data_IF_029061610279
#
_entry.id   IF_029061610279
#
_cell.length_a   1.000
_cell.length_b   1.000
_cell.length_c   1.000
_cell.angle_alpha   90.00
_cell.angle_beta   90.00
_cell.angle_gamma   90.00
#
_symmetry.space_group_name_H-M   'P 1'
#
loop_
_entity.id
_entity.type
_entity.pdbx_description
1 polymer ?
#
# COMPACT_ATOMS: atom_id res chain seq x y z
N UNK A 1 -19.11 -29.11 -15.36
CA UNK A 1 -18.79 -27.81 -14.51
C UNK A 1 -18.51 -28.20 -13.31
N UNK A 2 -17.40 -28.24 -12.65
CA UNK A 2 -16.46 -28.25 -11.32
C UNK A 2 -16.23 -27.09 -10.37
N UNK A 3 -16.82 -27.61 -8.96
CA UNK A 3 -15.86 -26.21 -7.91
C UNK A 3 -14.71 -25.89 -8.19
N UNK A 4 -13.69 -24.85 -7.76
CA UNK A 4 -12.55 -25.00 -8.33
C UNK A 4 -12.27 -24.94 -6.87
N UNK A 5 -10.79 -25.58 -6.14
CA UNK A 5 -10.08 -25.80 -4.90
C UNK A 5 -10.65 -24.63 -4.38
N UNK A 6 -10.56 -24.17 -2.98
CA UNK A 6 -10.33 -22.93 -2.51
C UNK A 6 -9.24 -21.93 -2.64
N UNK A 7 -8.19 -22.80 -2.46
CA UNK A 7 -7.11 -22.01 -2.67
C UNK A 7 -6.63 -21.54 -4.32
N UNK A 8 -7.23 -22.28 -4.86
CA UNK A 8 -7.69 -21.40 -5.87
C UNK A 8 -8.04 -20.24 -6.68
N UNK A 9 -9.51 -20.40 -5.97
CA UNK A 9 -10.67 -19.11 -5.61
C UNK A 9 -9.58 -18.01 -4.93
N UNK A 10 -9.13 -18.16 -4.05
CA UNK A 10 -7.89 -17.52 -3.33
C UNK A 10 -7.05 -16.69 -4.23
N UNK A 11 -6.62 -17.37 -4.78
CA UNK A 11 -4.97 -17.11 -5.91
C UNK A 11 -5.58 -16.22 -6.72
N UNK A 12 -6.52 -16.45 -7.78
CA UNK A 12 -7.16 -15.77 -8.37
C UNK A 12 -7.88 -14.67 -8.33
N UNK A 13 -8.67 -14.52 -7.09
CA UNK A 13 -9.16 -13.21 -6.53
C UNK A 13 -7.72 -11.96 -5.94
N UNK A 14 -7.16 -12.61 -5.43
CA UNK A 14 -6.27 -11.80 -4.98
C UNK A 14 -4.89 -11.57 -6.05
N UNK A 15 -5.07 -12.13 -6.94
CA UNK A 15 -4.49 -11.86 -8.37
C UNK A 15 -5.02 -10.73 -8.71
N UNK A 16 -6.49 -10.22 -8.79
CA UNK A 16 -7.16 -9.21 -9.53
C UNK A 16 -6.78 -7.94 -8.55
N UNK A 17 -6.40 -8.11 -7.50
CA UNK A 17 -6.16 -7.14 -6.16
C UNK A 17 -5.06 -6.70 -6.73
N UNK A 18 -4.03 -7.99 -6.59
CA UNK A 18 -2.31 -7.19 -6.41
C UNK A 18 -1.77 -7.38 -7.47
N UNK A 19 -2.02 -7.09 -8.94
CA UNK A 19 -1.97 -6.96 -10.10
C UNK A 19 -0.62 -6.84 -10.66
N UNK A 20 0.34 -5.53 -9.84
CA UNK A 20 1.46 -5.45 -10.31
C UNK A 20 2.48 -5.11 -8.97
N UNK A 21 3.59 -4.12 -9.07
CA UNK A 21 4.60 -4.24 -8.19
C UNK A 21 3.64 -2.70 -7.39
N UNK A 22 3.86 -2.04 -8.18
CA UNK A 22 2.67 -0.52 -8.11
C UNK A 22 2.08 -1.19 -7.25
N UNK A 23 1.12 -1.71 -7.23
CA UNK A 23 0.06 -1.97 -6.39
C UNK A 23 -0.11 -2.38 -4.88
N UNK A 24 1.39 -3.14 -4.83
CA UNK A 24 1.12 -3.88 -3.35
C UNK A 24 1.63 -2.71 -2.57
N UNK A 25 2.73 -1.38 -3.34
CA UNK A 25 3.42 -0.51 -3.14
C UNK A 25 1.95 0.68 -2.60
N UNK A 26 1.22 0.83 -3.63
CA UNK A 26 0.11 1.51 -2.82
C UNK A 26 -0.54 1.09 -1.69
N UNK A 27 -0.93 0.24 -2.02
CA UNK A 27 -2.00 -0.64 -0.58
C UNK A 27 -1.18 -0.59 0.52
N UNK A 28 -0.18 -0.65 0.77
CA UNK A 28 0.67 -0.60 1.91
C UNK A 28 0.87 0.82 2.50
N UNK A 29 0.95 1.67 1.13
CA UNK A 29 1.18 3.19 1.83
C UNK A 29 -0.31 3.74 2.22
N UNK A 30 -0.96 3.65 1.22
CA UNK A 30 -2.98 3.63 1.82
C UNK A 30 -3.23 3.21 3.36
N UNK A 31 -2.78 1.88 3.59
CA UNK A 31 -2.33 1.50 4.91
C UNK A 31 -1.77 2.27 5.90
N UNK A 32 -0.33 3.08 5.76
CA UNK A 32 0.13 3.16 6.74
C UNK A 32 -0.52 4.93 6.52
N UNK A 33 -1.44 5.42 5.65
CA UNK A 33 -2.19 6.66 5.41
C UNK A 33 -3.11 6.66 6.55
N UNK A 34 -3.75 5.68 5.97
CA UNK A 34 -5.37 5.31 7.20
C UNK A 34 -4.82 5.18 8.64
N UNK A 35 -3.30 4.69 8.79
CA UNK A 35 -2.69 4.30 10.24
C UNK A 35 -2.19 5.99 11.08
N UNK A 36 -2.70 7.16 9.99
CA UNK A 36 -2.53 8.30 10.09
C UNK A 36 -0.26 8.69 10.68
N UNK A 37 0.26 7.95 9.20
CA UNK A 37 1.74 8.23 9.71
C UNK A 37 1.88 9.75 8.80
N UNK A 38 3.20 10.06 9.65
CA UNK A 38 3.44 11.12 9.12
C UNK A 38 5.07 11.16 8.36
N UNK A 39 5.11 9.99 8.04
CA UNK A 39 6.66 9.26 7.64
C UNK A 39 6.31 7.99 7.77
N UNK A 40 6.95 7.56 5.70
CA UNK A 40 6.53 6.43 5.53
C UNK A 40 8.04 6.14 4.67
N UNK A 41 8.84 5.01 4.64
CA UNK A 41 9.72 4.58 4.04
C UNK A 41 9.40 3.54 3.56
N UNK A 42 9.94 3.52 1.88
CA UNK A 42 9.86 2.68 0.83
C UNK A 42 10.71 1.81 0.40
N UNK A 43 10.76 0.61 0.78
CA UNK A 43 12.17 -0.13 -0.36
C UNK A 43 12.01 -1.15 -0.84
N UNK A 44 12.82 -1.12 -1.93
CA UNK A 44 12.51 -2.05 -3.02
C UNK A 44 13.92 -2.78 -3.58
N UNK A 45 13.83 -4.13 -3.41
CA UNK A 45 15.08 -5.01 -4.14
C UNK A 45 14.51 -5.98 -5.05
N UNK A 46 15.47 -5.71 -6.26
CA UNK A 46 15.14 -6.40 -7.48
C UNK A 46 14.10 -5.94 -8.42
N UNK A 47 13.44 -4.44 -8.22
CA UNK A 47 12.34 -3.62 -8.59
C UNK A 47 10.93 -4.34 -7.32
N UNK A 48 11.15 -5.12 -6.61
CA UNK A 48 10.17 -5.71 -5.89
C UNK A 48 10.30 -7.02 -5.88
N UNK A 49 10.81 -7.19 -6.99
CA UNK A 49 10.50 -9.12 -6.86
C UNK A 49 11.12 -10.09 -5.73
N UNK A 50 12.61 -9.05 -5.00
CA UNK A 50 12.77 -10.11 -4.16
C UNK A 50 12.12 -9.40 -2.72
N UNK A 51 12.19 -7.85 -2.37
CA UNK A 51 11.58 -7.78 -1.21
C UNK A 51 10.89 -6.18 -1.78
N UNK A 52 10.02 -6.59 -1.11
CA UNK A 52 8.94 -4.78 -0.57
C UNK A 52 9.18 -4.61 0.11
N UNK A 53 9.67 -3.51 1.06
CA UNK A 53 9.58 -3.05 2.50
C UNK A 53 8.67 -1.87 2.85
N UNK A 54 7.82 -1.78 3.28
CA UNK A 54 7.56 -0.35 3.54
C UNK A 54 6.84 -0.49 5.28
N UNK A 55 7.66 0.70 5.51
CA UNK A 55 7.54 1.30 6.85
C UNK A 55 6.96 2.92 7.45
N UNK A 56 6.43 2.67 8.29
CA UNK A 56 5.41 3.84 8.95
C UNK A 56 5.75 3.88 10.06
N UNK A 57 5.28 5.53 10.77
CA UNK A 57 5.63 5.55 12.22
C UNK A 57 3.68 5.98 12.71
N UNK A 58 2.87 5.08 12.13
CA UNK A 58 1.71 4.72 12.42
C UNK A 58 1.15 4.73 13.84
N UNK A 59 -0.27 4.48 14.13
CA UNK A 59 -0.94 4.15 15.40
C UNK A 59 -0.33 2.72 15.37
N UNK A 60 -0.05 1.67 14.40
CA UNK A 60 0.12 0.46 14.50
C UNK A 60 -0.54 -0.31 14.60
N UNK A 61 -0.59 -1.47 14.63
CA UNK A 61 -1.75 -2.78 15.18
C UNK A 61 -1.51 -3.00 16.22
N UNK A 62 -3.08 -3.19 16.75
CA UNK A 62 -3.29 -3.87 18.27
C UNK A 62 -3.04 -5.16 18.19
N UNK A 63 -2.59 -5.41 19.30
CA UNK A 63 -2.37 -7.15 19.79
C UNK A 63 -3.60 -8.16 19.80
N UNK A 64 -4.79 -7.58 19.90
CA UNK A 64 -6.05 -8.06 19.81
C UNK A 64 -6.50 -8.18 18.47
N UNK A 65 -6.27 -7.72 17.45
CA UNK A 65 -6.04 -7.89 15.66
C UNK A 65 -5.38 -8.52 15.26
N UNK A 66 -4.22 -8.53 15.87
CA UNK A 66 -3.01 -9.45 14.92
C UNK A 66 -3.68 -10.39 14.48
N UNK A 67 -4.39 -11.28 15.05
CA UNK A 67 -4.68 -12.86 14.53
C UNK A 67 -5.56 -12.45 13.39
N UNK A 68 -5.64 -11.09 12.79
CA UNK A 68 -7.03 -11.08 11.56
C UNK A 68 -6.43 -10.06 10.73
N UNK A 69 -5.31 -9.44 11.25
CA UNK A 69 -5.13 -8.19 10.21
C UNK A 69 -4.58 -8.60 8.78
N UNK A 70 -4.58 -9.82 8.79
CA UNK A 70 -4.16 -10.26 7.08
C UNK A 70 -5.32 -10.79 6.57
N UNK A 71 -6.52 -11.30 7.39
CA UNK A 71 -7.03 -12.98 6.83
C UNK A 71 -8.42 -11.51 6.06
N UNK A 72 -9.01 -11.90 4.89
CA UNK A 72 -10.05 -11.39 4.22
C UNK A 72 -11.09 -11.20 4.64
N UNK A 73 -11.87 -9.89 4.66
CA UNK A 73 -12.45 -9.62 4.49
C UNK A 73 -12.88 -8.49 6.37
N UNK A 74 -11.76 -8.73 6.88
CA UNK A 74 -11.32 -8.07 7.80
C UNK A 74 -10.77 -6.44 7.93
N UNK A 75 -11.52 -5.37 8.30
CA UNK A 75 -11.45 -4.03 8.44
C UNK A 75 -11.72 -3.50 9.64
N UNK A 76 -10.60 -2.57 10.30
CA UNK A 76 -11.37 -1.45 11.16
C UNK A 76 -11.86 -0.22 10.86
N UNK A 77 -11.74 -0.21 9.40
CA UNK A 77 -12.28 1.22 8.72
C UNK A 77 -13.61 1.33 8.44
N UNK A 78 -14.41 0.19 8.70
CA UNK A 78 -15.77 0.67 8.46
C UNK A 78 -16.53 -1.16 9.29
N UNK A 79 -17.90 -0.81 9.16
CA UNK A 79 -18.74 -1.86 10.45
C UNK A 79 -20.02 -1.88 9.80
N UNK A 80 -20.62 -1.38 9.08
CA UNK A 80 -22.02 -1.69 8.88
C UNK A 80 -21.82 -1.12 7.11
N UNK A 81 -22.79 -1.49 5.95
CA UNK A 81 -23.40 -1.25 4.68
C UNK A 81 -23.46 0.63 4.84
N UNK A 82 -23.95 1.10 5.97
CA UNK A 82 -23.99 2.83 5.78
C UNK A 82 -22.77 3.45 6.12
N UNK A 83 -21.72 3.02 6.64
CA UNK A 83 -20.46 3.23 6.05
C UNK A 83 -19.59 3.70 4.91
N UNK A 84 -20.23 2.80 3.76
CA UNK A 84 -20.35 2.75 2.46
C UNK A 84 -20.51 4.09 1.84
N UNK A 85 -21.45 4.84 2.41
CA UNK A 85 -22.15 6.01 1.94
C UNK A 85 -21.32 7.50 2.27
N UNK A 86 -19.95 7.14 3.60
CA UNK A 86 -19.32 8.14 4.12
C UNK A 86 -17.91 7.88 4.10
N UNK A 87 -17.01 7.37 3.34
CA UNK A 87 -15.71 6.37 3.17
C UNK A 87 -15.10 8.00 3.21
N UNK A 88 -14.04 7.67 4.51
CA UNK A 88 -13.23 8.63 4.82
C UNK A 88 -11.67 8.27 4.99
N UNK A 89 -11.43 6.87 4.63
CA UNK A 89 -10.46 6.16 4.52
C UNK A 89 -10.01 5.31 2.95
N UNK A 90 -8.66 5.40 2.88
CA UNK A 90 -8.31 4.89 1.28
C UNK A 90 -8.72 3.19 0.91
N UNK A 91 -8.26 2.48 2.09
CA UNK A 91 -8.62 1.27 2.22
C UNK A 91 -10.14 1.12 2.80
N UNK A 92 -11.07 0.04 2.78
CA UNK A 92 -12.07 -0.32 3.34
C UNK A 92 -12.71 -1.41 3.06
N UNK A 93 -12.09 -2.47 1.95
CA UNK A 93 -12.65 -4.10 1.75
C UNK A 93 -11.91 -5.01 2.63
N UNK A 94 -10.83 -4.87 3.42
CA UNK A 94 -10.33 -5.57 4.09
C UNK A 94 -9.60 -6.85 3.83
N UNK A 95 -9.16 -7.07 2.40
CA UNK A 95 -8.74 -7.74 1.45
C UNK A 95 -7.34 -7.53 0.90
N UNK A 96 -6.56 -6.61 1.33
CA UNK A 96 -5.06 -6.28 1.06
C UNK A 96 -4.09 -6.63 1.08
N UNK A 97 -3.99 -6.97 2.52
CA UNK A 97 -2.87 -7.55 3.25
C UNK A 97 -3.08 -9.14 3.20
N UNK A 98 -4.03 -9.98 3.18
CA UNK A 98 -4.04 -10.82 2.55
C UNK A 98 -4.36 -11.05 1.43
N UNK A 99 -4.13 -10.90 0.30
CA UNK A 99 -4.36 -10.82 -1.27
C UNK A 99 -2.54 -10.60 -1.37
N UNK A 100 -2.07 -9.69 -0.34
CA UNK A 100 -0.41 -9.94 -0.52
C UNK A 100 0.35 -11.38 0.08
N UNK A 101 0.13 -11.50 0.74
CA UNK A 101 0.07 -13.08 1.74
C UNK A 101 -0.04 -13.82 0.75
N UNK A 102 -1.13 -13.86 -0.28
CA UNK A 102 -1.66 -14.71 -0.95
C UNK A 102 -0.45 -14.85 -2.43
N UNK A 103 -0.15 -13.52 -2.40
CA UNK A 103 1.01 -13.50 -3.75
C UNK A 103 2.52 -13.60 -3.43
N UNK A 104 2.83 -13.65 -2.32
CA UNK A 104 4.10 -13.03 -1.48
C UNK A 104 4.11 -13.85 -0.50
N UNK A 105 5.71 -13.95 0.20
CA UNK A 105 5.81 -13.92 1.59
C UNK A 105 5.76 -13.12 2.98
N UNK A 106 4.92 -12.54 3.78
CA UNK A 106 4.88 -11.45 4.31
C UNK A 106 5.71 -11.69 5.93
N UNK A 107 5.92 -10.59 6.31
CA UNK A 107 6.28 -10.02 7.84
C UNK A 107 5.48 -9.01 8.01
N UNK A 108 5.05 -9.22 9.33
CA UNK A 108 4.68 -7.48 9.81
C UNK A 108 5.47 -7.45 11.23
N UNK A 109 5.84 -6.30 11.16
CA UNK A 109 6.47 -5.50 12.52
C UNK A 109 5.64 -5.04 12.81
N UNK A 110 4.97 -4.89 13.91
CA UNK A 110 4.08 -3.49 14.53
C UNK A 110 4.51 -3.46 15.82
N UNK A 111 3.91 -2.24 16.30
CA UNK A 111 4.30 -1.38 17.77
C UNK A 111 2.89 -0.47 17.70
N UNK A 112 1.72 -0.65 18.72
CA UNK A 112 1.51 0.89 19.57
C UNK A 112 2.00 1.96 20.14
N UNK A 113 1.31 2.51 20.70
CA UNK A 113 2.15 3.52 21.52
C UNK A 113 1.97 2.57 22.81
N UNK A 114 0.96 1.89 23.16
CA UNK A 114 0.64 1.11 24.21
C UNK A 114 1.78 0.31 24.73
N UNK A 115 2.57 -0.33 23.60
CA UNK A 115 2.71 -1.00 23.73
C UNK A 115 4.34 -1.11 24.20
N UNK A 116 5.11 -2.08 24.94
CA UNK A 116 6.17 -2.37 25.49
C UNK A 116 7.10 -2.66 24.35
N UNK A 117 7.21 -3.22 23.46
CA UNK A 117 8.03 -3.62 22.47
C UNK A 117 7.47 -3.88 21.10
N UNK A 118 7.91 -3.97 19.99
CA UNK A 118 7.49 -4.28 18.83
C UNK A 118 7.51 -5.69 18.73
N UNK A 119 6.34 -5.90 18.35
CA UNK A 119 6.04 -7.58 17.92
C UNK A 119 6.14 -8.20 16.05
N UNK A 120 7.21 -8.90 15.47
CA UNK A 120 7.42 -9.27 14.24
C UNK A 120 6.49 -10.44 14.50
N UNK A 121 5.72 -10.99 13.26
CA UNK A 121 4.66 -11.82 13.06
C UNK A 121 5.07 -12.08 11.41
N UNK A 122 5.60 -13.74 11.22
CA UNK A 122 5.32 -13.66 10.07
C UNK A 122 4.31 -14.99 9.22
N UNK A 123 3.37 -14.61 8.12
CA UNK A 123 2.20 -14.89 7.53
C UNK A 123 2.41 -16.15 7.05
N UNK A 124 1.19 -17.26 6.84
CA UNK A 124 1.00 -17.52 5.56
C UNK A 124 0.74 -17.31 4.30
N UNK A 125 0.07 -18.14 3.13
CA UNK A 125 -0.47 -17.51 1.70
C UNK A 125 -1.86 -17.34 1.97
N UNK A 126 -2.68 -17.66 2.96
CA UNK A 126 -4.00 -17.46 3.81
C UNK A 126 -4.00 -15.68 4.50
N UNK A 127 -2.91 -15.53 5.35
CA UNK A 127 -2.48 -14.57 6.29
C UNK A 127 -2.44 -14.73 7.45
N UNK A 128 -2.76 -16.28 8.24
CA UNK A 128 -2.98 -16.69 9.40
C UNK A 128 -1.28 -16.51 9.65
N UNK A 129 -1.42 -16.48 11.29
CA UNK A 129 0.10 -16.62 11.79
C UNK A 129 0.66 -17.67 12.21
N UNK A 130 2.24 -17.72 11.19
CA UNK A 130 2.48 -19.34 11.33
C UNK A 130 4.04 -18.94 13.10
N UNK A 131 4.77 -17.85 12.96
CA UNK A 131 5.10 -17.47 14.39
C UNK A 131 5.11 -16.06 14.44
N UNK A 132 5.52 -15.44 15.87
CA UNK A 132 5.83 -14.50 16.19
C UNK A 132 6.70 -14.24 17.32
N UNK A 133 7.48 -13.28 17.17
CA UNK A 133 8.46 -13.13 18.18
C UNK A 133 8.76 -11.56 18.67
N UNK A 134 9.47 -10.85 19.30
CA UNK A 134 9.59 -9.64 20.06
C UNK A 134 10.75 -9.16 19.39
N UNK A 135 10.47 -7.58 19.01
CA UNK A 135 11.26 -7.00 18.18
C UNK A 135 11.43 -5.20 18.78
N UNK A 136 12.59 -4.74 18.15
CA UNK A 136 13.03 -3.00 19.19
C UNK A 136 12.63 -2.18 18.08
N UNK A 137 11.74 -2.69 17.02
CA UNK A 137 11.30 -0.97 16.35
C UNK A 137 10.25 -0.21 16.99
N UNK A 138 10.48 0.57 16.69
CA UNK A 138 9.49 1.95 17.09
C UNK A 138 7.92 1.79 16.66
N UNK A 139 7.25 2.83 17.62
CA UNK A 139 5.55 3.08 17.51
C UNK A 139 5.66 3.13 15.52
N UNK A 140 4.75 2.08 14.62
CA UNK A 140 4.23 2.40 14.04
C UNK A 140 4.23 0.72 13.00
N UNK A 141 3.77 0.65 11.74
CA UNK A 141 4.55 -0.65 11.34
C UNK A 141 5.30 -0.88 10.13
N UNK A 142 5.86 -1.90 9.95
CA UNK A 142 6.47 -2.37 9.10
C UNK A 142 6.05 -3.28 8.40
N UNK A 143 5.64 -3.50 7.43
CA UNK A 143 5.15 -4.67 5.75
C UNK A 143 6.33 -4.95 5.12
N UNK A 144 7.07 -6.67 4.76
CA UNK A 144 8.39 -6.98 4.18
C UNK A 144 7.11 -8.04 3.38
N UNK A 145 7.15 -7.60 2.24
CA UNK A 145 6.65 -8.91 1.55
C UNK A 145 8.15 -9.29 0.59
N UNK A 146 8.10 -10.77 0.34
CA UNK A 146 9.25 -11.60 0.10
C UNK A 146 9.19 -12.27 -1.52
N UNK A 147 9.90 -12.14 -2.24
CA UNK A 147 9.32 -12.98 -2.93
C UNK A 147 7.98 -12.79 -4.07
N UNK A 148 7.71 -11.53 -4.33
CA UNK A 148 6.39 -11.48 -4.69
C UNK A 148 6.28 -12.42 -6.38
N UNK A 149 5.27 -12.88 -6.77
CA UNK A 149 4.73 -13.71 -7.78
C UNK A 149 5.45 -15.04 -8.15
N UNK A 150 5.80 -15.42 -6.92
CA UNK A 150 6.55 -16.93 -6.64
C UNK A 150 5.45 -17.76 -7.04
N UNK A 151 4.23 -17.60 -7.18
CA UNK A 151 3.44 -18.44 -7.51
C UNK A 151 2.19 -18.27 -8.71
N UNK A 152 2.83 -17.53 -9.22
CA UNK A 152 2.30 -16.48 -10.67
C UNK A 152 3.40 -16.85 -11.99
N UNK A 153 4.46 -17.72 -12.35
CA UNK A 153 5.15 -17.66 -12.77
C UNK A 153 4.62 -16.51 -14.14
N UNK A 154 4.06 -17.12 -14.77
CA UNK A 154 3.53 -15.85 -16.09
C UNK A 154 3.29 -14.78 -15.84
N UNK A 155 2.87 -14.27 -14.86
CA UNK A 155 2.84 -12.77 -14.10
C UNK A 155 4.59 -11.99 -13.62
N UNK A 156 5.12 -13.12 -12.98
CA UNK A 156 6.16 -12.44 -13.06
C UNK A 156 7.41 -12.83 -13.96
N UNK A 157 7.10 -13.40 -15.54
CA UNK A 157 8.19 -13.41 -16.37
C UNK A 157 7.72 -12.35 -17.06
N UNK A 158 5.95 -11.83 -16.59
CA UNK A 158 5.55 -10.63 -18.05
C UNK A 158 6.20 -9.74 -17.09
N UNK A 159 6.41 -9.06 -15.95
CA UNK A 159 6.56 -8.36 -15.78
C UNK A 159 8.60 -8.15 -15.08
N UNK A 160 9.02 -9.11 -15.29
CA UNK A 160 10.66 -9.46 -15.63
C UNK A 160 11.58 -8.67 -15.97
N UNK A 161 10.81 -8.09 -17.30
CA UNK A 161 11.40 -7.52 -18.40
C UNK A 161 11.61 -6.36 -17.99
N UNK A 162 13.02 -5.94 -18.94
CA UNK A 162 13.71 -4.30 -18.19
C UNK A 162 13.15 -3.37 -18.48
N UNK A 163 12.10 -3.09 -19.24
CA UNK A 163 11.04 -2.24 -20.21
C UNK A 163 9.90 -2.15 -18.74
N UNK A 164 9.78 -3.30 -18.10
CA UNK A 164 8.13 -3.23 -17.57
C UNK A 164 8.97 -2.93 -16.37
N UNK A 165 10.28 -3.62 -15.87
CA UNK A 165 10.56 -3.17 -14.44
C UNK A 165 10.87 -1.79 -14.06
N UNK A 166 11.31 -1.14 -15.55
CA UNK A 166 11.50 0.73 -15.42
C UNK A 166 10.17 0.98 -15.45
N UNK A 167 9.16 0.83 -16.06
CA UNK A 167 7.79 1.40 -16.21
C UNK A 167 7.30 1.24 -14.76
N UNK A 168 7.39 -0.26 -14.03
CA UNK A 168 6.59 0.11 -13.28
C UNK A 168 7.38 1.25 -11.60
N UNK A 169 8.96 1.22 -11.39
CA UNK A 169 9.77 2.01 -10.86
C UNK A 169 9.09 3.27 -11.16
N UNK A 170 9.19 4.24 -12.66
CA UNK A 170 8.62 5.30 -12.77
C UNK A 170 6.80 5.62 -12.40
N UNK A 171 5.97 4.58 -12.39
CA UNK A 171 4.91 4.61 -12.22
C UNK A 171 4.70 4.52 -10.24
N UNK A 172 5.81 4.18 -9.56
CA UNK A 172 6.04 4.20 -7.98
C UNK A 172 6.34 5.50 -8.11
N UNK A 173 7.41 5.93 -8.82
CA UNK A 173 8.25 7.60 -7.88
C UNK A 173 6.43 8.83 -8.70
N UNK A 174 6.26 8.22 -9.45
CA UNK A 174 4.69 9.32 -9.47
C UNK A 174 3.50 9.35 -8.56
N UNK A 175 3.33 7.97 -8.20
CA UNK A 175 2.83 7.66 -7.08
C UNK A 175 2.97 8.22 -5.94
N UNK A 176 4.35 7.71 -5.40
CA UNK A 176 5.19 8.81 -4.49
C UNK A 176 5.17 10.19 -4.42
N UNK A 177 5.16 10.56 -5.37
CA UNK A 177 5.16 12.45 -5.92
C UNK A 177 3.53 12.66 -5.60
N UNK A 178 3.00 11.88 -6.11
CA UNK A 178 1.24 12.70 -6.15
C UNK A 178 0.96 12.51 -4.71
N UNK A 179 1.06 11.43 -3.54
CA UNK A 179 0.85 11.41 -2.38
C UNK A 179 1.52 13.09 -1.74
N UNK A 180 2.61 12.77 -2.09
CA UNK A 180 3.68 14.08 -1.10
C UNK A 180 3.36 15.51 -1.65
N UNK A 181 2.51 15.64 -2.95
CA UNK A 181 1.82 17.12 -3.17
C UNK A 181 0.46 17.10 -2.23
N UNK A 182 -0.41 15.84 -2.30
CA UNK A 182 -1.75 15.68 -1.37
C UNK A 182 -0.95 16.17 -0.27
N UNK A 183 -0.20 15.51 0.31
CA UNK A 183 -0.07 15.52 1.62
C UNK A 183 1.54 16.20 2.22
N UNK A 184 1.56 17.79 2.17
CA UNK A 184 2.46 18.72 2.83
C UNK A 184 3.40 18.15 3.79
N UNK A 185 2.57 17.48 4.76
CA UNK A 185 3.31 17.47 5.78
C UNK A 185 3.34 16.04 6.13
N UNK A 186 3.40 14.99 4.98
CA UNK A 186 3.91 13.75 4.97
C UNK A 186 5.26 13.68 4.51
N UNK A 187 6.59 13.10 5.36
CA UNK A 187 7.84 12.57 4.55
C UNK A 187 7.79 11.13 3.90
N UNK A 188 7.66 11.24 3.07
CA UNK A 188 8.07 9.63 1.97
C UNK A 188 9.85 9.81 1.55
N UNK A 189 10.21 8.61 1.65
CA UNK A 189 11.29 8.00 1.03
C UNK A 189 11.37 6.99 0.68
N UNK A 190 11.81 6.74 -0.87
CA UNK A 190 12.14 6.05 -1.56
C UNK A 190 13.42 5.49 -1.68
N UNK A 191 13.69 4.32 -1.58
CA UNK A 191 14.67 3.61 -1.84
C UNK A 191 14.37 2.25 -2.61
N UNK A 192 15.37 2.33 -3.98
CA UNK A 192 15.59 1.37 -4.85
C UNK A 192 16.62 0.67 -5.25
N UNK A 193 17.04 -0.60 -4.96
CA UNK A 193 18.66 -1.27 -4.76
C UNK A 193 19.33 -0.24 -3.96
N UNK A 194 20.92 -0.64 -3.24
CA UNK A 194 21.66 0.02 -3.25
C UNK A 194 21.79 0.96 -3.74
N UNK A 195 21.60 1.75 -4.35
CA UNK A 195 21.76 2.61 -4.95
C UNK A 195 21.63 3.80 -4.99
N UNK A 196 19.81 4.27 -5.29
CA UNK A 196 19.17 5.07 -5.51
C UNK A 196 18.25 5.04 -4.10
N UNK A 197 18.42 6.24 -3.42
CA UNK A 197 17.78 6.74 -2.76
C UNK A 197 16.75 7.98 -3.02
N UNK A 198 16.09 7.86 -3.60
CA UNK A 198 15.14 8.69 -4.13
C UNK A 198 14.26 9.51 -2.68
N UNK A 199 14.53 10.77 -2.00
CA UNK A 199 14.51 10.86 -0.60
C UNK A 199 13.73 12.08 -1.54
N UNK A 200 12.65 11.93 -1.33
CA UNK A 200 11.43 12.69 -1.16
C UNK A 200 10.83 13.76 -0.06
N UNK A 201 11.79 13.57 1.07
CA UNK A 201 11.53 13.81 2.21
C UNK A 201 12.55 15.80 2.48
N UNK A 202 11.78 16.50 2.08
CA UNK A 202 12.02 18.44 3.05
C UNK A 202 12.58 18.70 1.49
N UNK A 203 12.45 17.90 0.31
CA UNK A 203 12.83 18.90 -0.63
C UNK A 203 11.87 18.34 -1.91
N UNK A 204 10.74 18.71 -1.79
CA UNK A 204 9.79 19.00 -3.28
C UNK A 204 10.59 19.34 -4.19
N UNK A 205 11.42 19.10 -5.53
CA UNK A 205 12.38 19.29 -6.65
C UNK A 205 11.84 20.59 -5.91
N UNK A 206 13.36 22.03 -5.77
CA UNK A 206 13.06 23.16 -5.65
C UNK A 206 12.05 23.60 -6.60
N UNK A 207 11.98 23.21 -7.23
CA UNK A 207 11.85 24.01 -8.68
C UNK A 207 10.20 22.03 -9.58
N UNK A 208 9.53 22.70 -8.93
CA UNK A 208 8.20 21.92 -9.85
C UNK A 208 7.45 23.05 -10.27
N UNK A 209 7.89 22.76 -11.51
CA UNK A 209 7.35 24.26 -12.24
C UNK A 209 5.57 24.56 -12.01
N UNK A 210 4.64 24.73 -12.04
CA UNK A 210 3.34 25.48 -11.65
C UNK A 210 2.71 24.84 -12.78
N UNK A 211 3.20 24.22 -13.97
CA UNK A 211 2.74 23.41 -15.45
C UNK A 211 3.14 21.55 -14.89
N UNK A 212 4.18 21.51 -14.49
CA UNK A 212 4.39 20.32 -13.80
C UNK A 212 3.76 19.75 -12.46
N UNK A 213 3.35 20.84 -11.33
CA UNK A 213 1.92 20.26 -10.47
C UNK A 213 0.63 20.25 -11.27
N UNK A 214 0.57 21.24 -11.99
CA UNK A 214 -0.79 21.14 -12.69
C UNK A 214 -1.04 19.90 -13.71
N UNK A 215 -0.08 19.26 -13.96
CA UNK A 215 0.32 18.24 -15.34
C UNK A 215 0.02 16.79 -13.77
N UNK A 216 0.78 17.09 -13.04
CA UNK A 216 0.24 15.48 -11.61
C UNK A 216 -0.68 15.37 -11.15
N UNK A 217 -1.52 17.15 -10.86
CA UNK A 217 -2.98 16.78 -10.55
C UNK A 217 -3.63 16.30 -11.87
N UNK A 218 -3.52 16.63 -12.68
CA UNK A 218 -4.66 16.31 -13.69
C UNK A 218 -4.21 14.70 -14.55
N UNK A 219 -2.92 14.22 -14.61
CA UNK A 219 -2.90 12.73 -14.45
C UNK A 219 -3.41 12.22 -13.32
N UNK A 220 -3.30 12.64 -11.85
CA UNK A 220 -4.05 12.15 -11.03
C UNK A 220 -5.38 11.99 -10.96
N UNK A 221 -6.19 13.49 -11.80
CA UNK A 221 -8.05 13.56 -11.77
C UNK A 221 -7.45 12.42 -13.20
N UNK A 222 -7.22 11.95 -13.84
CA UNK A 222 -7.37 11.38 -14.78
C UNK A 222 -7.43 9.23 -14.73
N UNK A 223 -5.96 9.04 -13.91
CA UNK A 223 -5.82 8.05 -13.35
C UNK A 223 -6.78 7.62 -12.21
N UNK A 224 -7.53 8.57 -11.41
CA UNK A 224 -8.50 7.93 -10.87
C UNK A 224 -9.65 8.39 -11.40
N UNK A 225 -9.63 8.99 -12.39
CA UNK A 225 -10.68 8.58 -13.11
C UNK A 225 -11.90 9.76 -12.97
N UNK A 226 -12.38 9.98 -14.13
CA UNK A 226 -14.05 10.60 -14.06
C UNK A 226 -14.92 9.46 -13.81
N UNK A 227 -14.72 7.84 -13.81
CA UNK A 227 -14.96 6.36 -13.68
C UNK A 227 -15.61 5.89 -12.59
N UNK A 228 -14.96 6.48 -11.07
CA UNK A 228 -15.82 5.95 -10.26
C UNK A 228 -16.54 7.30 -9.39
N UNK A 229 -17.27 7.76 -10.11
CA UNK A 229 -18.04 9.08 -9.47
C UNK A 229 -19.56 8.59 -9.23
N UNK A 230 -19.18 6.88 -9.22
CA UNK A 230 -20.80 6.61 -8.38
C UNK A 230 -19.93 5.22 -7.49
N UNK A 231 -20.45 5.27 -6.01
CA UNK A 231 -21.03 3.65 -5.92
C UNK A 231 -22.03 3.39 -6.27
N UNK A 232 -21.84 1.71 -5.98
CA UNK A 232 -22.96 0.89 -6.87
C UNK A 232 -24.61 2.10 -6.93
N UNK A 233 -24.72 2.80 -5.80
CA UNK A 233 -26.28 3.92 -5.49
C UNK A 233 -25.97 4.96 -6.00
N UNK A 234 -25.17 4.82 -7.19
CA UNK A 234 -25.42 6.04 -8.36
C UNK A 234 -24.77 7.74 -6.94
N UNK A 235 -24.25 7.63 -6.53
CA UNK A 235 -23.12 8.82 -5.73
C UNK A 235 -21.92 9.13 -5.70
N UNK A 236 -21.70 10.58 -6.04
CA UNK A 236 -20.27 10.99 -6.17
C UNK A 236 -19.58 10.46 -5.03
N UNK A 237 -18.30 9.96 -5.06
CA UNK A 237 -17.31 9.66 -4.54
C UNK A 237 -16.48 11.11 -4.61
N UNK A 238 -16.62 11.93 -3.36
CA UNK A 238 -16.10 13.04 -3.01
C UNK A 238 -14.86 13.15 -1.82
N UNK A 239 -13.98 12.41 -2.55
CA UNK A 239 -12.85 12.66 -0.94
C UNK A 239 -11.82 13.84 -1.35
N UNK A 240 -12.31 14.81 -0.47
CA UNK A 240 -11.52 16.09 0.11
C UNK A 240 -9.87 16.33 0.06
N UNK A 241 -9.17 16.00 -1.21
CA UNK A 241 -7.82 15.63 -1.05
C UNK A 241 -7.32 16.68 -0.13
N UNK A 242 -7.25 17.36 -0.20
CA UNK A 242 -6.87 19.26 0.30
C UNK A 242 -7.17 20.71 -0.36
N UNK A 243 -7.35 21.59 0.33
CA UNK A 243 -7.16 22.72 0.08
C UNK A 243 -5.64 23.18 -0.32
N UNK A 244 -5.77 23.70 -2.03
CA UNK A 244 -4.50 24.01 -2.07
C UNK A 244 -4.31 25.63 -1.71
N UNK A 245 -3.29 25.72 -0.89
CA UNK A 245 -3.65 27.40 -0.25
C UNK A 245 -3.26 28.20 -2.09
N UNK A 246 -3.98 29.51 -1.70
CA UNK A 246 -3.83 29.99 -2.47
C UNK A 246 -2.69 30.99 -2.31
N UNK A 247 -1.55 31.39 -3.09
CA UNK A 247 -0.43 32.11 -3.46
C UNK A 247 -0.99 33.44 -3.12
N UNK A 248 -0.18 33.95 -2.27
CA UNK A 248 -0.54 35.52 -2.17
C UNK A 248 0.85 35.80 -2.91
#
# INVERSE_FOLDING_TARGET
>A
MKQLPAATVRLLSSSQIITSVVSVVKELIENSLDAGATSIDVKLENYGFDKIEVRDNGEGIKAIDAPVMAMKYYTSKINSHEDLENLTTYGFRGEALGSICCVAEVLITTRTAADNFSTQYVLDGSGHILSQKPSHLGQGTTVTALRLFKNLPVRKQFYSTAKKCKDEIKKIQDLLMSYGILKPDLRIVFVHNKGEAVRLSRQLPMYLSKEDIQDIIYRMKHQFGNEIKECVHGRPFFHHLTYLPETT
#
